data_IF_979781855497
#
_entry.id   IF_979781855497
#
_cell.length_a   1.000
_cell.length_b   1.000
_cell.length_c   1.000
_cell.angle_alpha   90.00
_cell.angle_beta   90.00
_cell.angle_gamma   90.00
#
_symmetry.space_group_name_H-M   'P 1'
#
loop_
_entity.id
_entity.type
_entity.pdbx_description
1 polymer ?
#
# COMPACT_ATOMS: atom_id res chain seq x y z
N UNK A 1 -15.27 -13.28 1.03
CA UNK A 1 -13.92 -13.36 1.79
C UNK A 1 -13.20 -12.67 0.52
N UNK A 2 -12.40 -11.91 1.26
CA UNK A 2 -11.60 -10.78 0.79
C UNK A 2 -10.18 -11.67 -0.14
N UNK A 3 -10.32 -11.90 -1.09
CA UNK A 3 -9.11 -12.25 -1.73
C UNK A 3 -7.88 -11.10 -2.19
N UNK A 4 -6.85 -10.81 -1.35
CA UNK A 4 -5.80 -10.03 -1.12
C UNK A 4 -4.96 -10.19 -3.20
N UNK A 5 -4.38 -9.27 -3.25
CA UNK A 5 -3.67 -9.14 -4.92
C UNK A 5 -2.47 -8.94 -4.44
N UNK A 6 -1.28 -9.71 -4.88
CA UNK A 6 0.19 -9.18 -4.78
C UNK A 6 0.41 -7.99 -5.41
N UNK A 7 0.96 -7.17 -5.12
CA UNK A 7 1.31 -5.86 -5.84
C UNK A 7 2.90 -5.66 -5.97
N UNK A 8 3.19 -5.04 -6.98
CA UNK A 8 4.88 -4.11 -6.64
C UNK A 8 4.16 -2.43 -6.01
N UNK A 9 4.77 -2.06 -5.14
CA UNK A 9 3.87 -0.76 -4.46
C UNK A 9 5.79 -0.31 -4.56
N UNK A 10 5.46 1.51 -5.04
CA UNK A 10 6.74 2.27 -5.35
C UNK A 10 5.85 3.37 -4.78
N UNK A 11 7.00 4.08 -4.12
CA UNK A 11 6.87 5.48 -3.31
C UNK A 11 7.73 6.53 -4.20
N UNK A 12 7.81 7.30 -4.74
CA UNK A 12 8.73 8.38 -5.35
C UNK A 12 8.03 9.69 -4.91
N UNK A 13 9.29 11.00 -5.35
CA UNK A 13 8.80 12.37 -5.11
C UNK A 13 7.89 12.92 -6.13
N UNK A 14 7.34 11.49 -7.34
CA UNK A 14 6.24 11.95 -8.00
C UNK A 14 5.31 11.59 -7.42
N UNK A 15 4.78 10.44 -6.68
CA UNK A 15 3.83 9.85 -5.84
C UNK A 15 4.13 8.16 -5.61
N UNK A 16 3.07 7.90 -5.19
CA UNK A 16 2.66 6.47 -4.90
C UNK A 16 2.25 5.73 -6.49
N UNK A 17 2.91 4.76 -6.75
CA UNK A 17 2.66 4.06 -7.51
C UNK A 17 2.14 2.23 -7.45
N UNK A 18 1.09 1.93 -7.53
CA UNK A 18 1.03 0.26 -7.32
C UNK A 18 1.20 -0.48 -9.16
N UNK A 19 1.42 -1.38 -9.05
CA UNK A 19 1.28 -2.65 -9.90
C UNK A 19 0.32 -3.87 -9.46
N UNK A 20 -0.29 -4.49 -10.15
CA UNK A 20 -0.81 -5.79 -9.73
C UNK A 20 0.43 -6.65 -10.35
N UNK A 21 0.72 -7.68 -9.66
CA UNK A 21 1.89 -8.79 -10.35
C UNK A 21 0.94 -9.94 -10.90
N UNK A 22 -0.35 -10.15 -10.78
CA UNK A 22 -0.62 -10.94 -11.60
C UNK A 22 -1.59 -10.17 -13.15
N UNK A 23 -1.42 -9.22 -13.25
CA UNK A 23 -1.91 -8.14 -14.21
C UNK A 23 -3.43 -8.35 -14.77
N UNK A 24 -4.48 -8.97 -13.43
CA UNK A 24 -5.95 -9.43 -13.92
C UNK A 24 -6.92 -8.30 -13.38
N UNK A 25 -6.65 -8.05 -12.33
CA UNK A 25 -7.70 -7.13 -11.40
C UNK A 25 -7.29 -4.96 -12.28
N UNK A 26 -6.37 -5.38 -12.38
CA UNK A 26 -5.73 -4.20 -12.72
C UNK A 26 -4.55 -4.18 -13.53
N UNK A 27 -3.90 -3.64 -14.24
CA UNK A 27 -2.58 -3.09 -14.36
C UNK A 27 -1.35 -2.42 -13.59
N UNK A 28 -1.65 -1.33 -13.80
CA UNK A 28 -1.26 -0.19 -12.79
C UNK A 28 -1.86 1.18 -12.75
N UNK A 29 -1.66 1.64 -11.69
CA UNK A 29 -2.58 3.12 -10.87
C UNK A 29 -1.45 3.66 -9.97
N UNK A 30 -1.18 4.94 -10.19
CA UNK A 30 -0.37 5.66 -9.75
C UNK A 30 -1.66 7.03 -8.78
N UNK A 31 -0.79 7.62 -8.34
CA UNK A 31 -1.37 8.57 -7.32
C UNK A 31 -0.41 9.46 -6.96
N UNK A 32 -0.78 10.90 -7.51
CA UNK A 32 0.55 11.62 -7.83
C UNK A 32 0.46 12.71 -6.33
N UNK A 33 1.80 12.90 -5.71
CA UNK A 33 2.00 13.17 -4.76
C UNK A 33 0.88 14.26 -3.81
N UNK A 34 0.33 15.09 -4.77
CA UNK A 34 -1.01 16.45 -4.36
C UNK A 34 -1.67 15.47 -3.64
N UNK A 35 -2.15 14.12 -4.72
CA UNK A 35 -3.85 13.43 -4.31
C UNK A 35 -3.82 12.21 -3.17
N UNK A 36 -2.46 12.81 -2.28
CA UNK A 36 -2.38 11.65 -1.17
C UNK A 36 -2.76 12.34 -0.26
N UNK A 37 -3.23 12.12 0.88
CA UNK A 37 -4.10 12.78 2.00
C UNK A 37 -3.33 12.26 3.10
N UNK A 38 -3.42 11.15 3.31
CA UNK A 38 -2.73 10.52 4.50
C UNK A 38 -2.16 9.03 4.08
N UNK A 39 -1.28 8.76 5.23
CA UNK A 39 -0.62 7.38 5.07
C UNK A 39 -0.40 7.11 6.43
N UNK A 40 -0.36 6.11 7.01
CA UNK A 40 -0.63 5.37 7.96
C UNK A 40 -0.68 3.72 8.65
N UNK A 41 -0.27 2.96 9.66
CA UNK A 41 -0.48 1.96 9.68
C UNK A 41 -2.01 1.65 10.58
N UNK A 42 -2.45 0.56 10.96
CA UNK A 42 -3.73 0.26 11.76
C UNK A 42 -3.45 0.47 13.28
N UNK A 43 -4.35 1.82 13.72
CA UNK A 43 -3.92 1.99 14.79
C UNK A 43 -4.64 0.94 15.84
N UNK A 44 -4.82 0.02 15.75
CA UNK A 44 -5.43 -1.10 16.63
C UNK A 44 -4.50 -2.35 16.53
N UNK A 45 -3.20 -2.10 15.71
CA UNK A 45 -2.56 -3.13 15.32
C UNK A 45 -2.96 -4.35 15.12
N UNK A 46 -3.80 -4.79 14.36
CA UNK A 46 -4.39 -6.05 13.65
C UNK A 46 -3.84 -6.13 12.66
N UNK A 47 -3.08 -7.20 12.61
CA UNK A 47 -2.56 -8.26 11.40
C UNK A 47 -3.40 -8.86 10.48
N UNK A 48 -2.64 -8.92 9.26
CA UNK A 48 -3.17 -10.17 8.10
C UNK A 48 -2.64 -11.16 7.94
N UNK A 49 -3.65 -11.91 8.04
CA UNK A 49 -3.02 -13.60 8.42
C UNK A 49 -2.57 -13.82 6.57
N UNK A 50 -1.28 -13.97 6.62
CA UNK A 50 -1.03 -14.60 4.84
C UNK A 50 -0.78 -16.17 5.27
N UNK A 51 -1.21 -16.84 6.26
CA UNK A 51 -1.48 -17.96 5.86
C UNK A 51 -1.93 -19.17 4.97
N UNK A 52 -2.46 -17.90 3.97
CA UNK A 52 -3.25 -19.11 2.67
C UNK A 52 -1.67 -18.86 1.95
N UNK A 53 -0.29 -18.35 2.13
CA UNK A 53 0.78 -18.42 1.11
C UNK A 53 1.63 -19.08 1.31
N UNK A 54 0.99 -20.24 2.86
CA UNK A 54 2.23 -21.60 3.16
C UNK A 54 1.85 -22.46 2.12
N UNK A 55 3.37 -23.19 2.15
CA UNK A 55 3.42 -23.70 0.76
C UNK A 55 3.43 -23.41 -0.78
N UNK A 56 3.27 -22.21 -1.00
CA UNK A 56 3.06 -21.43 -2.29
C UNK A 56 4.02 -20.24 -2.29
N UNK A 57 4.82 -19.87 -1.29
CA UNK A 57 5.74 -19.19 -1.11
C UNK A 57 6.84 -19.33 -0.21
N UNK A 58 8.10 -19.02 -0.24
CA UNK A 58 9.17 -19.57 0.70
C UNK A 58 9.55 -18.93 1.64
N UNK A 59 8.97 -17.50 1.46
CA UNK A 59 9.54 -16.48 2.62
C UNK A 59 8.39 -15.07 2.00
N UNK A 60 7.43 -14.99 3.67
CA UNK A 60 6.59 -14.24 3.71
C UNK A 60 6.66 -13.88 5.27
N UNK A 61 5.65 -12.68 5.51
CA UNK A 61 5.50 -12.68 6.55
C UNK A 61 3.96 -12.91 7.59
N UNK A 62 3.63 -14.11 7.76
CA UNK A 62 2.77 -14.64 8.64
C UNK A 62 1.64 -13.66 9.18
N UNK A 63 1.79 -13.32 10.53
CA UNK A 63 1.19 -12.30 10.72
C UNK A 63 1.35 -10.82 10.36
N UNK A 64 1.30 -10.69 9.10
CA UNK A 64 1.78 -9.14 8.25
C UNK A 64 1.20 -8.05 8.91
N UNK A 65 1.96 -7.12 9.51
CA UNK A 65 1.61 -5.52 9.24
C UNK A 65 0.92 -5.00 8.60
N UNK A 66 -0.38 -4.49 8.71
CA UNK A 66 -1.14 -3.92 8.06
C UNK A 66 -1.41 -1.94 7.89
N UNK A 67 -1.14 -1.33 6.64
CA UNK A 67 -0.95 0.19 6.37
C UNK A 67 -2.13 0.74 4.92
N UNK A 68 -2.22 1.64 5.17
CA UNK A 68 -3.16 2.12 4.06
C UNK A 68 -2.57 3.77 3.45
N UNK A 69 -3.73 3.87 2.58
CA UNK A 69 -2.80 5.61 2.35
C UNK A 69 -3.91 5.92 1.43
N UNK A 70 -4.58 7.03 2.07
CA UNK A 70 -5.62 7.93 1.41
C UNK A 70 -5.53 8.90 0.20
N UNK A 71 -5.90 9.09 -1.02
CA UNK A 71 -5.93 9.66 -1.67
C UNK A 71 -7.24 10.22 -2.59
N UNK A 72 -7.32 11.79 -3.24
CA UNK A 72 -8.22 11.93 -3.79
C UNK A 72 -8.25 11.38 -4.91
N UNK A 73 -9.82 11.13 -5.38
CA UNK A 73 -9.79 10.11 -6.54
C UNK A 73 -9.89 10.84 -7.61
N UNK A 74 -9.10 10.27 -8.81
CA UNK A 74 -8.76 11.51 -10.13
C UNK A 74 -10.03 11.81 -10.51
N UNK A 75 -10.34 13.14 -10.79
CA UNK A 75 -11.49 13.83 -11.60
C UNK A 75 -12.50 13.84 -10.17
N UNK A 76 -12.14 14.00 -9.34
CA UNK A 76 -13.11 14.09 -7.97
C UNK A 76 -12.62 15.69 -7.06
N UNK A 77 -13.40 16.08 -6.80
CA UNK A 77 -13.31 17.28 -5.94
C UNK A 77 -13.66 16.79 -4.32
N UNK A 78 -14.38 16.12 -4.18
CA UNK A 78 -14.78 15.50 -3.07
C UNK A 78 -14.30 13.97 -2.89
N UNK A 79 -14.42 13.46 -3.65
CA UNK A 79 -14.09 11.89 -3.25
C UNK A 79 -12.81 11.53 -2.94
N UNK A 80 -12.67 10.56 -1.66
CA UNK A 80 -10.90 10.00 -1.52
C UNK A 80 -11.31 8.48 -1.66
N UNK A 81 -9.98 8.04 -2.15
CA UNK A 81 -9.74 6.31 -2.10
C UNK A 81 -8.93 5.55 -1.36
N UNK A 82 -9.19 5.05 -0.22
CA UNK A 82 -8.23 4.51 0.46
C UNK A 82 -8.00 2.83 -0.09
N UNK A 83 -6.40 2.75 0.27
CA UNK A 83 -5.95 1.62 -0.66
C UNK A 83 -5.16 1.04 0.75
N UNK A 84 -5.52 -0.27 1.17
CA UNK A 84 -4.95 -1.10 2.42
C UNK A 84 -4.34 -2.03 1.86
N UNK A 85 -2.88 -2.34 2.51
CA UNK A 85 -1.80 -3.03 2.53
C UNK A 85 -1.76 -4.32 3.36
N UNK A 86 -1.19 -5.04 3.25
CA UNK A 86 -0.33 -5.38 4.34
C UNK A 86 1.21 -5.86 3.84
N UNK A 87 1.82 -6.11 5.20
CA UNK A 87 3.12 -6.67 4.44
C UNK A 87 3.71 -8.04 3.47
N UNK A 88 4.24 -8.09 2.86
CA UNK A 88 4.49 -9.64 2.15
C UNK A 88 5.60 -10.44 2.06
N UNK A 89 6.85 -9.03 2.09
CA UNK A 89 8.34 -9.37 2.38
C UNK A 89 8.93 -9.03 3.65
N UNK A 90 9.40 -9.42 4.44
CA UNK A 90 10.28 -9.01 5.71
C UNK A 90 11.38 -7.67 5.43
N UNK A 91 11.85 -7.75 4.43
CA UNK A 91 12.51 -6.16 4.26
C UNK A 91 12.01 -4.91 3.32
N UNK A 92 10.67 -5.12 3.20
CA UNK A 92 9.40 -4.18 3.19
C UNK A 92 8.54 -3.45 4.16
N UNK A 93 9.08 -3.36 5.56
CA UNK A 93 8.27 -3.28 6.50
C UNK A 93 7.08 -2.23 6.12
N UNK A 94 5.75 -2.38 6.38
CA UNK A 94 4.91 -1.29 6.01
C UNK A 94 5.27 0.35 6.93
N UNK A 95 6.22 0.36 8.08
CA UNK A 95 6.46 1.49 8.66
C UNK A 95 7.29 2.25 8.00
N UNK A 96 8.16 1.36 7.35
CA UNK A 96 9.16 2.31 6.27
C UNK A 96 8.69 2.75 5.06
N UNK A 97 7.33 2.09 4.48
CA UNK A 97 6.80 2.34 3.01
C UNK A 97 6.07 3.97 3.58
N UNK A 98 5.73 3.96 5.27
CA UNK A 98 4.38 5.28 5.52
C UNK A 98 5.57 6.19 5.51
N UNK A 99 6.83 5.22 6.36
CA UNK A 99 7.55 7.03 6.51
C UNK A 99 8.05 7.06 5.57
N UNK A 100 8.36 6.61 4.23
CA UNK A 100 8.91 7.13 3.19
C UNK A 100 7.43 7.94 2.10
N UNK A 101 5.86 7.86 2.37
CA UNK A 101 5.13 8.54 1.90
C UNK A 101 5.34 9.45 2.75
N UNK A 102 4.92 9.77 3.91
CA UNK A 102 5.24 10.99 4.67
C UNK A 102 6.51 12.41 4.44
N UNK A 103 6.78 11.27 4.19
CA UNK A 103 8.23 12.51 3.59
C UNK A 103 8.29 13.20 2.51
N UNK A 104 7.64 12.64 1.15
CA UNK A 104 7.68 12.66 0.04
C UNK A 104 6.68 13.84 0.14
N UNK A 105 5.45 13.63 1.11
CA UNK A 105 4.16 14.70 1.69
C UNK A 105 4.50 15.79 1.68
N UNK A 106 5.64 15.59 2.91
CA UNK A 106 6.30 16.99 3.53
C UNK A 106 7.16 18.00 3.09
N UNK A 107 7.92 16.80 1.56
CA UNK A 107 8.84 17.31 0.97
C UNK A 107 8.01 18.36 0.13
N UNK A 108 6.73 18.76 0.25
CA UNK A 108 5.61 19.54 -0.96
C UNK A 108 6.39 21.07 -0.57
N UNK A 109 7.58 21.38 -0.32
CA UNK A 109 7.90 22.93 -0.61
C UNK A 109 8.42 23.41 -2.34
#
# INVERSE_FOLDING_TARGET
MIQPVSVHFKVSSQGITITDNTRRLFFRRHYPVQSVTYAGLDPSDRRWDNSYLEGSVTKYVKNARMFAFVARKIGSRTDNTCHIFAELETEQPATAVVNFITKVMMGRR
#
